data_IF_187571711789
#
_entry.id   IF_187571711789
#
_cell.length_a   1.000
_cell.length_b   1.000
_cell.length_c   1.000
_cell.angle_alpha   90.00
_cell.angle_beta   90.00
_cell.angle_gamma   90.00
#
_symmetry.space_group_name_H-M   'P 1'
#
loop_
_entity.id
_entity.type
_entity.pdbx_description
1 polymer ?
#
# COMPACT_ATOMS: atom_id res chain seq x y z
N UNK A 1 5.37 -15.25 3.91
CA UNK A 1 4.90 -14.29 4.75
C UNK A 1 3.48 -14.84 4.40
N UNK A 2 2.39 -15.68 5.40
CA UNK A 2 1.35 -15.93 5.25
C UNK A 2 0.20 -15.06 6.06
N UNK A 3 -0.80 -14.82 5.07
CA UNK A 3 -1.90 -13.70 5.35
C UNK A 3 -2.37 -14.35 6.56
N UNK A 4 -1.68 -13.16 7.77
CA UNK A 4 -2.53 -13.17 8.50
C UNK A 4 -4.60 -12.97 9.69
N UNK A 5 -5.30 -13.67 10.09
CA UNK A 5 -6.30 -13.39 10.01
C UNK A 5 -6.88 -11.76 10.67
N UNK A 6 -7.75 -11.37 10.36
CA UNK A 6 -8.00 -10.33 11.06
C UNK A 6 -9.07 -10.25 12.36
N UNK A 7 -8.43 -9.80 13.38
CA UNK A 7 -9.08 -9.51 14.95
C UNK A 7 -8.66 -8.45 15.04
N UNK A 8 -9.16 -7.75 14.69
CA UNK A 8 -9.25 -5.89 14.56
C UNK A 8 -7.67 -4.99 15.22
N UNK A 9 -7.07 -5.22 13.93
CA UNK A 9 -5.86 -4.92 13.96
C UNK A 9 -5.47 -3.29 13.70
N UNK A 10 -5.17 -3.11 14.66
CA UNK A 10 -5.11 -1.31 14.56
C UNK A 10 -4.62 -0.47 13.62
N UNK A 11 -4.30 0.53 13.26
CA UNK A 11 -3.67 1.70 12.65
C UNK A 11 -2.49 1.44 12.91
N UNK A 12 -2.07 1.55 14.22
CA UNK A 12 -0.80 1.61 14.50
C UNK A 12 0.02 -0.04 14.11
N UNK A 13 -0.39 -1.27 14.26
CA UNK A 13 -0.34 -2.67 14.27
C UNK A 13 -0.43 -2.65 12.78
N UNK A 14 -1.28 -2.22 12.04
CA UNK A 14 -1.17 -2.67 10.33
C UNK A 14 0.05 -1.28 9.43
N UNK A 15 0.20 -0.42 10.76
CA UNK A 15 1.62 0.64 9.99
C UNK A 15 2.96 -0.39 10.05
N UNK A 16 3.15 -1.06 11.31
CA UNK A 16 4.19 -1.54 11.74
C UNK A 16 3.89 -3.21 11.15
N UNK A 17 3.23 -3.68 10.46
CA UNK A 17 3.20 -4.44 9.65
C UNK A 17 3.96 -4.62 8.38
N UNK A 18 3.73 -3.08 8.20
CA UNK A 18 4.45 -2.57 6.45
C UNK A 18 5.47 -2.42 7.06
N UNK A 19 5.80 -1.68 8.02
CA UNK A 19 7.59 -1.42 8.60
C UNK A 19 8.64 -2.52 8.46
N UNK A 20 7.89 -3.88 8.94
CA UNK A 20 8.41 -5.12 9.37
C UNK A 20 8.51 -5.41 7.88
N UNK A 21 7.37 -5.96 6.88
CA UNK A 21 7.51 -5.91 5.40
C UNK A 21 8.54 -5.40 4.40
N UNK A 22 9.15 -4.25 4.71
CA UNK A 22 10.14 -3.47 4.13
C UNK A 22 11.52 -4.22 4.34
N UNK A 23 11.74 -5.26 4.86
CA UNK A 23 12.74 -5.84 5.22
C UNK A 23 13.23 -6.82 4.02
N UNK A 24 12.03 -7.24 3.64
CA UNK A 24 12.12 -8.04 2.43
C UNK A 24 12.12 -7.28 0.95
N UNK A 25 12.09 -5.86 0.72
CA UNK A 25 12.31 -4.75 0.13
C UNK A 25 13.47 -5.46 -1.32
N UNK A 26 13.36 -5.74 -1.92
CA UNK A 26 14.62 -6.06 -3.17
C UNK A 26 14.60 -3.93 -4.06
N UNK A 27 15.19 -3.96 -3.66
CA UNK A 27 15.83 -1.84 -3.79
C UNK A 27 16.78 -1.81 -4.10
N UNK A 28 17.50 -2.81 -4.76
CA UNK A 28 19.27 -2.71 -5.06
C UNK A 28 19.42 -1.68 -5.68
N UNK A 29 18.49 -0.76 -6.59
CA UNK A 29 18.82 0.47 -7.31
C UNK A 29 18.67 1.63 -6.28
N UNK A 30 17.55 1.81 -6.26
CA UNK A 30 17.34 3.06 -5.36
C UNK A 30 17.27 3.27 -3.54
N UNK A 31 18.38 1.91 -3.42
CA UNK A 31 18.26 1.80 -1.99
C UNK A 31 16.96 2.56 -0.84
N UNK A 32 15.91 2.74 -1.64
CA UNK A 32 14.43 2.79 -0.82
C UNK A 32 13.13 1.96 -0.73
N UNK A 33 14.06 1.15 0.72
CA UNK A 33 12.49 0.38 0.95
C UNK A 33 11.22 0.92 1.39
N UNK A 34 10.62 0.28 0.71
CA UNK A 34 9.04 0.33 1.39
C UNK A 34 8.09 -1.09 1.58
N UNK A 35 7.90 -0.83 2.62
CA UNK A 35 6.66 -2.06 2.54
C UNK A 35 5.17 -1.21 3.00
N UNK A 36 4.65 -2.35 2.30
CA UNK A 36 2.70 -2.39 2.85
C UNK A 36 2.19 -3.30 3.43
N UNK A 37 1.26 -3.33 3.87
CA UNK A 37 0.21 -4.08 4.67
C UNK A 37 -1.52 -3.93 4.43
N UNK A 38 -1.82 -4.47 3.27
CA UNK A 38 -3.38 -4.15 3.50
C UNK A 38 -4.46 -5.10 4.26
N UNK A 39 -4.93 -4.67 4.60
CA UNK A 39 -6.30 -5.44 5.25
C UNK A 39 -7.71 -5.25 4.95
N UNK A 40 -8.13 -6.17 4.31
CA UNK A 40 -9.12 -6.97 3.70
C UNK A 40 -10.40 -7.68 5.67
N UNK A 41 -11.69 -8.10 4.72
CA UNK A 41 -12.60 -7.99 5.54
C UNK A 41 -12.30 -9.56 6.27
N UNK A 42 -11.21 -10.24 5.31
CA UNK A 42 -10.85 -11.47 6.87
C UNK A 42 -9.39 -11.65 6.78
N UNK A 43 -8.37 -11.02 6.21
CA UNK A 43 -7.02 -11.24 6.22
C UNK A 43 -5.98 -9.72 6.46
N UNK A 44 -5.04 -9.87 6.61
CA UNK A 44 -4.38 -8.61 6.16
C UNK A 44 -2.71 -9.46 5.54
N UNK A 45 -2.69 -8.88 3.89
CA UNK A 45 -1.74 -8.85 3.31
C UNK A 45 -0.56 -8.03 3.42
N UNK A 46 0.46 -8.16 3.44
CA UNK A 46 1.36 -7.60 3.39
C UNK A 46 3.25 -7.86 1.77
N UNK A 47 3.22 -6.66 2.17
CA UNK A 47 4.46 -7.06 0.94
C UNK A 47 5.72 -5.72 0.80
N UNK A 48 6.21 -5.73 -0.03
CA UNK A 48 7.66 -4.99 -0.04
C UNK A 48 7.55 -4.36 -1.40
N UNK A 49 8.48 -3.22 -1.88
CA UNK A 49 8.80 -2.96 -3.04
C UNK A 49 9.93 -4.13 -3.82
N UNK A 50 9.62 -4.07 -5.14
CA UNK A 50 10.48 -5.22 -6.03
C UNK A 50 11.02 -4.22 -7.31
N UNK A 51 12.16 -3.95 -7.36
CA UNK A 51 12.78 -2.71 -8.40
C UNK A 51 13.01 -4.25 -9.42
N UNK A 52 13.43 -3.45 -10.28
CA UNK A 52 13.84 -4.26 -11.55
C UNK A 52 14.94 -3.57 -12.68
N UNK A 53 15.77 -3.71 -13.21
CA UNK A 53 16.85 -3.34 -13.72
C UNK A 53 15.86 -2.12 -15.40
N UNK A 54 14.89 -2.85 -15.71
CA UNK A 54 13.90 -2.09 -16.58
C UNK A 54 12.64 -1.42 -15.40
N UNK A 55 12.71 -0.29 -15.35
CA UNK A 55 12.98 0.69 -14.43
C UNK A 55 11.00 0.88 -14.32
N UNK A 56 10.22 0.48 -15.67
CA UNK A 56 8.90 0.12 -15.94
C UNK A 56 8.01 -1.01 -15.26
N UNK A 57 8.95 -1.62 -15.06
CA UNK A 57 8.59 -2.98 -14.26
C UNK A 57 8.44 -3.07 -13.17
N UNK A 58 9.18 -1.99 -12.36
CA UNK A 58 9.73 -2.00 -10.41
C UNK A 58 8.13 -2.10 -9.97
N UNK A 59 7.79 -2.40 -8.96
CA UNK A 59 6.34 -2.39 -8.20
C UNK A 59 6.23 -1.84 -7.09
N UNK A 60 6.07 -1.29 -6.80
CA UNK A 60 5.76 -0.63 -5.15
C UNK A 60 4.98 -1.32 -4.06
N UNK A 61 5.71 -1.14 -3.25
CA UNK A 61 5.00 -2.65 -2.11
C UNK A 61 3.62 -2.35 -1.71
N UNK A 62 2.70 -1.36 -2.31
CA UNK A 62 1.22 -0.76 -1.71
C UNK A 62 0.85 -2.14 -3.08
N UNK A 63 1.21 -1.60 -4.23
CA UNK A 63 0.46 -2.56 -5.34
C UNK A 63 1.09 -4.15 -5.26
N UNK A 64 2.10 -4.77 -4.86
CA UNK A 64 2.38 -5.89 -4.69
C UNK A 64 1.30 -6.92 -3.30
N UNK A 65 1.15 -5.77 -2.34
CA UNK A 65 0.42 -5.94 -1.48
C UNK A 65 -0.83 -6.11 -1.53
N UNK A 66 -1.85 -5.42 -2.39
CA UNK A 66 -3.17 -5.21 -2.69
C UNK A 66 -2.95 -6.84 -4.11
N UNK A 67 -2.09 -7.24 -5.03
CA UNK A 67 -2.14 -7.91 -5.65
C UNK A 67 -2.40 -9.34 -4.86
N UNK A 68 -1.30 -9.71 -4.05
CA UNK A 68 -1.60 -10.67 -2.91
C UNK A 68 -3.14 -10.86 -2.21
N UNK A 69 -3.33 -10.18 -1.85
CA UNK A 69 -5.20 -10.28 -1.09
C UNK A 69 -6.02 -10.67 -2.73
N UNK A 70 -5.51 -9.80 -3.68
CA UNK A 70 -6.88 -10.39 -4.93
C UNK A 70 -6.24 -11.33 -5.18
N UNK A 71 -5.31 -12.31 -5.51
CA UNK A 71 -5.23 -13.04 -6.06
C UNK A 71 -5.22 -14.69 -5.24
N UNK A 72 -5.62 -13.90 -3.68
CA UNK A 72 -5.79 -14.82 -2.45
C UNK A 72 -7.63 -15.21 -2.83
N UNK A 73 -8.36 -14.19 -3.09
CA UNK A 73 -9.65 -13.90 -3.74
C UNK A 73 -10.33 -13.05 -2.82
N UNK A 74 -9.70 -11.88 -1.82
CA UNK A 74 -9.61 -10.84 -0.75
C UNK A 74 -10.29 -9.67 -1.63
N UNK A 75 -11.14 -9.17 -2.01
CA UNK A 75 -11.30 -8.34 -2.85
C UNK A 75 -12.01 -7.17 -2.03
N UNK A 76 -12.23 -7.36 -0.89
CA UNK A 76 -13.03 -6.21 0.03
C UNK A 76 -11.97 -5.23 1.04
N UNK A 77 -11.08 -4.60 0.15
CA UNK A 77 -10.46 -4.50 0.74
C UNK A 77 -10.59 -2.99 1.67
N UNK A 78 -10.42 -2.66 3.01
CA UNK A 78 -11.03 -1.93 3.97
C UNK A 78 -9.71 -0.62 4.54
N UNK A 79 -8.23 -1.23 4.51
CA UNK A 79 -7.35 -0.10 4.87
C UNK A 79 -5.95 -0.90 4.56
N UNK A 80 -4.99 0.07 4.15
CA UNK A 80 -3.96 -0.05 3.40
C UNK A 80 -3.01 1.06 4.51
N UNK A 81 -1.54 0.30 5.26
CA UNK A 81 -0.41 0.70 5.96
C UNK A 81 0.75 0.79 5.00
N UNK A 82 1.56 1.82 5.09
CA UNK A 82 2.24 2.15 4.52
C UNK A 82 3.36 2.55 4.86
N UNK A 83 5.20 2.36 5.09
CA UNK A 83 6.15 2.85 5.61
C UNK A 83 7.21 2.81 4.69
N UNK A 84 7.83 3.71 4.60
CA UNK A 84 8.91 4.24 3.79
C UNK A 84 10.00 4.02 5.19
N UNK A 85 10.96 3.38 5.45
CA UNK A 85 11.91 2.75 6.36
C UNK A 85 13.10 4.02 6.15
N UNK A 86 13.37 3.68 4.56
CA UNK A 86 14.11 4.76 4.48
C UNK A 86 14.36 6.39 4.31
N UNK A 87 13.07 7.19 4.65
CA UNK A 87 12.72 8.29 4.68
C UNK A 87 13.19 9.21 5.51
N UNK A 88 13.24 9.78 5.29
CA UNK A 88 14.60 11.25 6.58
C UNK A 88 13.20 11.88 7.15
N UNK A 89 13.40 12.36 8.35
CA UNK A 89 12.08 13.45 9.06
C UNK A 89 12.03 14.66 8.09
N UNK A 90 13.37 15.21 7.54
CA UNK A 90 13.72 16.23 6.62
C UNK A 90 12.87 16.27 5.65
N UNK A 91 12.73 15.19 4.76
CA UNK A 91 12.21 15.11 3.63
C UNK A 91 10.81 15.06 3.47
N UNK A 92 9.84 15.51 4.91
CA UNK A 92 8.94 15.78 4.65
C UNK A 92 8.13 14.42 4.06
N UNK A 93 6.26 14.86 4.82
CA UNK A 93 5.27 13.57 4.61
C UNK A 93 5.21 13.02 2.93
N UNK A 94 5.60 14.03 1.89
CA UNK A 94 5.29 13.87 0.67
C UNK A 94 6.41 12.47 -0.11
N UNK A 95 7.64 12.04 0.58
CA UNK A 95 8.47 11.47 0.63
C UNK A 95 7.84 9.71 0.96
N UNK A 96 7.12 9.79 1.71
CA UNK A 96 6.14 8.07 2.03
C UNK A 96 4.78 8.48 1.58
N UNK A 97 4.23 8.81 0.75
CA UNK A 97 2.94 8.96 0.25
C UNK A 97 2.86 8.12 -0.96
N UNK A 98 1.91 7.74 -1.14
CA UNK A 98 2.03 6.48 -2.63
C UNK A 98 2.00 7.24 -3.65
N UNK A 99 2.62 6.74 -4.73
CA UNK A 99 2.60 7.21 -6.07
C UNK A 99 1.34 6.95 -6.84
N UNK A 100 1.05 7.95 -8.13
CA UNK A 100 0.63 8.08 -8.81
C UNK A 100 -0.51 6.75 -9.43
N UNK A 101 0.55 6.04 -9.61
CA UNK A 101 -0.13 4.14 -10.12
C UNK A 101 -0.93 3.78 -8.77
N UNK A 102 -0.13 3.74 -7.62
CA UNK A 102 -0.44 3.21 -6.51
C UNK A 102 -2.22 3.55 -6.18
N UNK A 103 -2.03 5.18 -6.09
CA UNK A 103 -3.66 5.50 -6.22
C UNK A 103 -4.75 4.94 -7.39
N UNK A 104 -4.58 5.12 -8.09
CA UNK A 104 -5.35 4.36 -9.19
C UNK A 104 -5.23 3.21 -8.57
N UNK A 105 -4.67 2.15 -8.29
CA UNK A 105 -4.70 0.68 -7.96
C UNK A 105 -6.14 1.17 -6.87
N UNK A 106 -5.75 1.86 -5.68
CA UNK A 106 -6.71 1.91 -4.95
C UNK A 106 -8.03 2.57 -4.93
N UNK A 107 -8.41 3.32 -5.76
CA UNK A 107 -9.60 3.73 -6.17
C UNK A 107 -10.15 2.74 -6.79
N UNK A 108 -9.47 1.85 -7.54
CA UNK A 108 -9.98 0.49 -8.65
C UNK A 108 -10.80 -0.46 -7.35
N UNK A 109 -10.23 -0.46 -6.55
CA UNK A 109 -10.42 -1.89 -5.45
C UNK A 109 -11.57 -1.46 -4.64
N UNK A 110 -11.29 -0.45 -4.13
CA UNK A 110 -11.90 0.40 -2.85
C UNK A 110 -11.60 2.00 -2.63
N UNK A 111 -12.69 3.09 -3.47
CA UNK A 111 -12.38 4.54 -3.38
C UNK A 111 -12.40 5.00 -2.02
N UNK A 112 -12.70 4.18 -0.93
CA UNK A 112 -13.31 4.29 0.60
C UNK A 112 -11.71 4.19 1.08
N UNK A 113 -11.09 2.96 0.89
CA UNK A 113 -10.09 2.43 0.89
C UNK A 113 -9.36 4.12 1.79
N UNK A 114 -9.18 3.37 3.37
CA UNK A 114 -8.46 3.85 4.56
C UNK A 114 -6.97 4.12 4.34
N UNK A 115 -6.21 4.84 4.13
CA UNK A 115 -4.72 4.74 3.52
C UNK A 115 -3.82 5.23 4.94
N UNK A 116 -3.35 4.61 5.63
CA UNK A 116 -2.76 4.83 6.58
C UNK A 116 -0.75 5.16 6.22
N UNK A 117 -0.08 6.45 6.16
CA UNK A 117 1.11 6.47 5.90
C UNK A 117 1.82 6.75 7.36
N UNK A 118 2.59 5.93 8.06
CA UNK A 118 3.42 6.12 8.78
C UNK A 118 5.21 6.71 8.23
N UNK A 119 4.59 7.77 8.66
CA UNK A 119 6.10 9.25 8.32
C UNK A 119 7.17 8.65 9.35
N UNK A 120 8.39 8.91 8.71
CA UNK A 120 9.91 9.07 9.27
C UNK A 120 9.88 9.52 10.87
N UNK A 121 9.12 10.36 11.44
CA UNK A 121 8.92 10.61 12.76
C UNK A 121 8.08 9.93 13.38
N UNK A 122 7.48 8.63 12.86
CA UNK A 122 6.79 7.91 13.73
C UNK A 122 4.93 8.19 13.67
N UNK A 123 4.82 9.08 13.40
CA UNK A 123 3.63 9.84 13.11
C UNK A 123 2.43 9.10 11.91
N UNK A 124 1.20 8.53 12.66
CA UNK A 124 0.35 8.09 11.47
C UNK A 124 -0.54 9.42 11.07
N UNK A 125 -0.30 9.33 9.78
CA UNK A 125 -1.12 10.57 8.84
C UNK A 125 -2.62 9.33 7.78
N UNK A 126 -3.63 9.98 8.16
CA UNK A 126 -4.67 8.87 7.47
C UNK A 126 -5.38 9.75 6.20
N UNK A 127 -5.38 9.09 5.52
CA UNK A 127 -6.65 9.88 4.08
C UNK A 127 -7.36 8.65 3.27
N UNK A 128 -8.07 9.35 2.72
CA UNK A 128 -8.98 8.14 1.85
C UNK A 128 -8.64 8.31 0.88
N UNK A 129 -8.94 7.03 -0.20
CA UNK A 129 -8.36 6.79 -1.49
C UNK A 129 -8.42 8.07 -2.49
N UNK A 130 -9.98 8.14 -2.33
CA UNK A 130 -10.49 8.73 -3.53
C UNK A 130 -9.87 10.54 -3.44
N UNK A 131 -9.83 11.22 -1.97
CA UNK A 131 -9.04 12.07 -2.11
C UNK A 131 -7.28 11.72 -2.37
N UNK A 132 -6.94 11.18 -2.68
CA UNK A 132 -5.58 11.17 -2.86
C UNK A 132 -5.44 11.10 -4.56
N UNK A 133 -6.75 10.79 -5.28
CA UNK A 133 -6.56 10.48 -6.19
C UNK A 133 -7.88 11.48 -7.39
N UNK A 134 -7.86 12.96 -7.68
CA UNK A 134 -8.63 13.76 -8.21
C UNK A 134 -8.86 13.26 -9.62
N UNK A 135 -10.09 13.09 -9.95
CA UNK A 135 -10.95 12.30 -11.06
C UNK A 135 -9.94 10.94 -12.24
N UNK A 136 -10.13 10.14 -10.97
CA UNK A 136 -9.48 8.63 -11.52
C UNK A 136 -9.97 8.15 -12.88
N UNK A 137 -9.16 7.66 -13.47
CA UNK A 137 -9.50 6.96 -15.03
C UNK A 137 -10.35 5.61 -14.12
N UNK A 138 -11.62 5.78 -14.85
CA UNK A 138 -12.74 4.08 -14.66
C UNK A 138 -13.31 4.15 -16.07
N UNK A 139 -13.52 2.86 -16.39
CA UNK A 139 -14.08 2.31 -17.44
C UNK A 139 -15.94 2.56 -17.21
N UNK A 140 -16.38 3.03 -18.09
CA UNK A 140 -17.53 3.01 -17.88
C UNK A 140 -18.33 1.35 -18.28
N UNK A 141 -19.13 1.23 -16.85
CA UNK A 141 -19.29 -0.11 -16.69
C UNK A 141 -20.27 -0.78 -17.48
N UNK A 142 -20.60 -0.32 -18.79
CA UNK A 142 -22.06 -0.87 -19.28
C UNK A 142 -21.44 -2.36 -19.98
N UNK A 143 -20.97 -3.09 -19.48
CA UNK A 143 -19.89 -4.14 -19.62
C UNK A 143 -20.38 -5.15 -18.16
N UNK A 144 -22.09 -5.36 -17.87
CA UNK A 144 -22.47 -6.06 -17.23
C UNK A 144 -22.83 -7.17 -17.89
N UNK A 145 -21.94 -8.89 -17.39
CA UNK A 145 -22.20 -10.06 -18.23
C UNK A 145 -23.56 -9.94 -18.36
#
# INVERSE_FOLDING_TARGET
MEPRKRDDVSARELCEMARAAAEFAYAKYSRFRVGAAVATSTAVYSAANIENASYGLSLCAERAAIARAVTSGDLELTRIGIACVDAQPADGLNSAMPCGACRQWFVEFSPGLEVLVLSASGDIYEFRARDLLAVPFTLATDLEP
#
